data_IF_600417924129
#
_entry.id   IF_600417924129
#
_cell.length_a   1.000
_cell.length_b   1.000
_cell.length_c   1.000
_cell.angle_alpha   90.00
_cell.angle_beta   90.00
_cell.angle_gamma   90.00
#
_symmetry.space_group_name_H-M   'P 1'
#
loop_
_entity.id
_entity.type
_entity.pdbx_description
1 polymer ?
#
# COMPACT_ATOMS: atom_id res chain seq x y z
N UNK A 1 17.80 3.13 -29.27
CA UNK A 1 17.38 4.75 -28.71
C UNK A 1 15.85 4.49 -28.05
N UNK A 2 15.71 4.35 -26.80
CA UNK A 2 14.34 4.30 -26.24
C UNK A 2 14.09 5.14 -24.73
N UNK A 3 13.62 5.99 -24.76
CA UNK A 3 13.56 6.66 -23.05
C UNK A 3 13.44 6.10 -21.94
N UNK A 4 14.23 6.21 -20.97
CA UNK A 4 14.42 5.88 -19.49
C UNK A 4 13.38 6.03 -18.42
N UNK A 5 12.57 6.04 -19.09
CA UNK A 5 11.19 6.31 -18.30
C UNK A 5 9.62 5.03 -18.57
N UNK A 6 10.49 4.08 -19.33
CA UNK A 6 9.16 2.96 -19.19
C UNK A 6 9.55 1.78 -18.41
N UNK A 7 10.78 1.81 -17.52
CA UNK A 7 11.10 0.38 -16.68
C UNK A 7 11.11 1.07 -15.45
N UNK A 8 10.17 1.90 -14.87
CA UNK A 8 10.46 2.36 -13.57
C UNK A 8 9.47 1.65 -12.30
N UNK A 9 8.32 1.12 -12.62
CA UNK A 9 6.99 0.88 -11.91
C UNK A 9 7.07 -0.77 -11.61
N UNK A 10 6.98 -1.62 -12.53
CA UNK A 10 6.81 -3.45 -12.15
C UNK A 10 7.71 -3.73 -11.88
N UNK A 11 9.11 -3.15 -12.28
CA UNK A 11 10.36 -3.69 -11.91
C UNK A 11 10.49 -4.01 -10.41
N UNK A 12 10.32 -3.09 -9.79
CA UNK A 12 10.31 -3.04 -8.55
C UNK A 12 9.80 -3.63 -7.08
N UNK A 13 8.01 -4.04 -7.81
CA UNK A 13 7.27 -4.96 -7.55
C UNK A 13 7.35 -6.45 -8.10
N UNK A 14 7.88 -6.67 -9.12
CA UNK A 14 8.35 -7.84 -9.69
C UNK A 14 9.69 -8.29 -8.93
N UNK A 15 10.76 -7.82 -9.24
CA UNK A 15 11.77 -8.04 -8.44
C UNK A 15 11.97 -8.34 -7.06
N UNK A 16 10.76 -7.75 -6.18
CA UNK A 16 10.34 -8.15 -4.74
C UNK A 16 9.40 -9.18 -4.66
N UNK A 17 8.79 -9.64 -5.43
CA UNK A 17 8.04 -10.88 -5.80
C UNK A 17 8.89 -12.16 -6.26
N UNK A 18 9.75 -12.14 -7.17
CA UNK A 18 11.10 -12.66 -7.49
C UNK A 18 12.16 -13.17 -6.33
N UNK A 19 12.34 -12.36 -5.57
CA UNK A 19 13.23 -12.27 -3.94
C UNK A 19 12.23 -13.24 -3.21
N UNK A 20 11.27 -12.82 -2.94
CA UNK A 20 9.89 -13.85 -1.88
C UNK A 20 9.77 -15.21 -2.22
N UNK A 21 9.63 -15.20 -3.87
CA UNK A 21 9.61 -16.58 -4.71
C UNK A 21 10.91 -17.28 -4.86
N UNK A 22 11.96 -16.74 -4.51
CA UNK A 22 13.49 -18.12 -4.52
C UNK A 22 13.60 -18.45 -3.40
N UNK A 23 13.19 -18.34 -2.63
CA UNK A 23 13.30 -18.97 -0.84
C UNK A 23 12.20 -20.29 -0.93
N UNK A 24 11.95 -21.38 -1.85
CA UNK A 24 12.05 -22.33 -1.71
C UNK A 24 11.14 -23.17 -2.81
N UNK A 25 12.15 -23.62 -3.88
CA UNK A 25 11.92 -24.65 -5.10
C UNK A 25 11.85 -26.38 -4.88
N UNK A 26 12.23 -26.46 -3.70
CA UNK A 26 12.57 -28.15 -3.19
C UNK A 26 12.20 -28.69 -1.91
N UNK A 27 11.23 -29.10 -1.15
CA UNK A 27 10.89 -29.85 -0.34
C UNK A 27 10.85 -29.30 1.09
N UNK A 28 10.20 -27.96 1.13
CA UNK A 28 9.48 -27.81 2.82
C UNK A 28 8.38 -28.35 3.18
N UNK A 29 7.87 -28.79 4.03
CA UNK A 29 6.83 -28.51 4.64
C UNK A 29 6.16 -27.86 3.92
N UNK A 30 4.70 -28.16 3.45
CA UNK A 30 3.90 -26.81 3.21
C UNK A 30 3.66 -25.89 4.39
N UNK A 31 4.01 -24.45 4.20
CA UNK A 31 4.08 -23.48 5.49
C UNK A 31 2.44 -24.09 5.98
N UNK A 32 1.82 -24.16 7.08
CA UNK A 32 0.39 -24.04 7.21
C UNK A 32 -0.10 -22.81 6.74
N UNK A 33 -1.18 -22.84 6.42
CA UNK A 33 -2.06 -21.69 5.26
C UNK A 33 -1.10 -20.13 6.42
N UNK A 34 -0.77 -19.24 5.83
CA UNK A 34 -0.31 -17.80 6.54
C UNK A 34 -1.74 -18.05 6.82
N UNK A 35 -1.85 -17.26 8.22
CA UNK A 35 -3.39 -16.93 8.46
C UNK A 35 -3.43 -15.17 7.59
N UNK A 36 -3.62 -15.24 6.12
CA UNK A 36 -3.97 -14.03 5.58
C UNK A 36 -5.02 -13.58 6.47
N UNK A 37 -5.26 -12.48 7.27
CA UNK A 37 -6.38 -11.63 7.70
C UNK A 37 -6.81 -11.45 6.43
N UNK A 38 -7.93 -11.78 5.79
CA UNK A 38 -8.69 -11.83 4.94
C UNK A 38 -10.08 -11.26 6.15
N UNK A 39 -9.70 -9.74 6.28
CA UNK A 39 -10.73 -9.06 6.97
C UNK A 39 -11.41 -8.88 5.68
N UNK A 40 -12.61 -9.82 5.49
CA UNK A 40 -14.21 -9.31 4.83
C UNK A 40 -14.05 -7.83 4.98
N UNK A 41 -14.55 -7.22 3.88
CA UNK A 41 -14.52 -6.00 4.14
C UNK A 41 -15.86 -5.74 4.37
N UNK A 42 -15.84 -5.41 5.78
CA UNK A 42 -16.86 -4.52 6.95
C UNK A 42 -17.26 -3.20 5.71
N UNK A 43 -17.47 -2.39 5.99
CA UNK A 43 -17.42 -1.10 5.66
C UNK A 43 -17.42 -0.43 7.29
N UNK A 44 -16.08 -0.28 7.43
CA UNK A 44 -15.53 0.27 8.18
C UNK A 44 -15.07 1.67 8.41
N UNK A 45 -16.06 2.58 8.53
CA UNK A 45 -16.08 3.62 8.62
C UNK A 45 -14.13 4.67 8.21
N UNK A 46 -14.18 5.06 7.06
CA UNK A 46 -12.77 5.00 6.92
C UNK A 46 -12.00 6.16 7.61
N UNK A 47 -11.47 5.46 8.45
CA UNK A 47 -10.40 6.81 9.40
C UNK A 47 -9.51 7.73 8.31
N UNK A 48 -8.81 8.87 8.86
CA UNK A 48 -8.20 9.25 7.84
C UNK A 48 -7.03 8.85 8.07
N UNK A 49 -6.06 8.80 7.19
CA UNK A 49 -5.07 7.86 6.90
C UNK A 49 -5.13 6.31 7.12
N UNK A 50 -6.22 5.77 6.95
CA UNK A 50 -6.71 3.99 6.73
C UNK A 50 -7.16 3.79 5.47
N UNK A 51 -5.73 3.87 4.47
CA UNK A 51 -6.16 3.86 2.96
C UNK A 51 -6.21 2.55 2.44
N UNK A 52 -6.02 1.44 3.15
CA UNK A 52 -6.41 0.06 3.16
C UNK A 52 -7.95 -0.63 3.58
N UNK A 53 -8.39 0.66 4.33
CA UNK A 53 -9.71 -0.08 4.91
C UNK A 53 -9.64 -1.09 5.99
N UNK A 54 -9.04 -1.32 6.70
CA UNK A 54 -8.49 -2.34 7.79
C UNK A 54 -9.01 -1.64 9.19
N UNK A 55 -9.16 -1.08 9.39
CA UNK A 55 -9.66 0.10 10.47
C UNK A 55 -8.60 0.35 11.40
N UNK A 56 -7.15 0.00 11.51
CA UNK A 56 -6.08 0.70 11.33
C UNK A 56 -5.92 1.73 10.61
N UNK A 57 -4.32 2.21 11.50
CA UNK A 57 -3.95 3.52 10.77
C UNK A 57 -2.04 3.05 10.88
N UNK A 58 -1.71 2.17 9.89
CA UNK A 58 -0.22 2.15 10.16
C UNK A 58 0.78 1.88 8.89
N UNK A 59 1.63 1.07 8.93
CA UNK A 59 2.90 1.35 7.74
C UNK A 59 2.22 0.28 6.81
N UNK A 60 1.29 -0.33 6.36
CA UNK A 60 0.69 -0.63 5.52
C UNK A 60 -0.20 0.81 4.26
N UNK A 61 -0.86 1.43 5.07
CA UNK A 61 -1.47 2.97 5.08
C UNK A 61 -0.60 3.32 4.42
N UNK A 62 0.70 3.49 5.21
CA UNK A 62 2.21 4.93 4.08
C UNK A 62 2.59 3.82 3.23
N UNK A 63 2.20 3.08 2.88
CA UNK A 63 2.86 2.16 1.19
C UNK A 63 1.98 2.68 0.20
N UNK A 64 0.76 3.15 0.85
CA UNK A 64 -0.37 2.64 -0.13
C UNK A 64 -0.43 4.93 -0.74
N UNK A 65 0.17 5.10 0.56
CA UNK A 65 0.28 6.74 -0.03
C UNK A 65 1.67 7.65 -0.39
N UNK A 66 2.74 6.69 -0.16
CA UNK A 66 4.26 7.12 -0.76
C UNK A 66 3.66 6.39 -2.30
N UNK A 67 3.25 5.54 -2.76
CA UNK A 67 3.08 4.85 -3.88
C UNK A 67 1.77 5.75 -4.77
N UNK A 68 1.60 6.54 -4.21
CA UNK A 68 0.48 7.96 -5.37
C UNK A 68 1.26 9.42 -4.77
N UNK A 69 2.49 9.58 -4.30
CA UNK A 69 2.70 10.36 -3.93
C UNK A 69 3.13 11.94 -5.32
N UNK A 70 2.40 12.38 -5.42
CA UNK A 70 3.13 13.48 -6.26
C UNK A 70 1.52 13.38 -7.67
N UNK A 71 0.93 12.39 -7.38
CA UNK A 71 0.27 12.48 -8.31
C UNK A 71 -1.62 13.21 -8.03
N UNK A 72 -2.48 13.21 -8.90
CA UNK A 72 -3.38 13.84 -9.09
C UNK A 72 -4.45 12.58 -9.26
N UNK A 73 -5.06 12.09 -8.20
CA UNK A 73 -5.94 11.34 -7.82
C UNK A 73 -6.31 11.45 -6.80
N UNK A 74 -7.71 10.90 -6.39
CA UNK A 74 -8.90 11.31 -5.36
C UNK A 74 -9.25 10.17 -4.19
N UNK A 75 -9.32 10.35 -3.03
CA UNK A 75 -10.17 9.20 -2.55
C UNK A 75 -8.66 8.63 -1.45
N UNK A 76 -9.02 8.08 -0.15
CA UNK A 76 -8.32 7.38 0.75
C UNK A 76 -7.83 6.13 0.51
N UNK A 77 -8.27 5.54 -0.24
CA UNK A 77 -7.41 4.12 -0.74
C UNK A 77 -6.43 4.75 -1.86
N UNK A 78 -6.08 5.43 -2.19
CA UNK A 78 -5.22 6.25 -3.41
C UNK A 78 -3.94 7.64 -1.94
N UNK A 79 -4.13 7.03 -1.05
CA UNK A 79 -3.69 8.46 0.13
C UNK A 79 -3.88 9.45 -0.44
N UNK A 80 -5.09 10.31 -0.89
CA UNK A 80 -5.63 11.25 -0.67
C UNK A 80 -6.38 11.10 0.51
N UNK A 81 -5.96 11.51 1.56
CA UNK A 81 -6.70 11.59 2.69
C UNK A 81 -7.64 13.15 2.89
N UNK A 82 -7.46 13.68 2.23
CA UNK A 82 -7.86 15.45 2.51
C UNK A 82 -9.44 15.57 1.14
N UNK A 83 -9.31 14.29 0.24
CA UNK A 83 -10.46 14.40 -1.06
C UNK A 83 -9.92 15.80 -1.46
N UNK A 84 -8.75 16.84 -1.42
CA UNK A 84 -8.16 17.78 -2.64
C UNK A 84 -7.71 17.16 -4.02
N UNK A 85 -8.25 16.09 -4.22
CA UNK A 85 -7.34 15.24 -5.42
C UNK A 85 -6.08 15.44 -5.85
N UNK A 86 -5.09 15.96 -4.78
CA UNK A 86 -3.22 15.55 -4.81
C UNK A 86 -2.87 15.10 -3.58
N UNK A 87 -1.81 13.81 -4.21
CA UNK A 87 -1.55 12.71 -2.84
C UNK A 87 -0.48 13.73 -2.67
N UNK A 88 -0.25 14.80 -1.53
CA UNK A 88 0.52 15.52 -1.45
C UNK A 88 1.40 15.30 -0.05
N UNK A 89 2.25 16.59 0.78
CA UNK A 89 2.60 17.14 2.18
C UNK A 89 1.55 16.57 2.93
N UNK A 90 0.21 17.52 2.80
CA UNK A 90 -1.10 17.05 3.09
C UNK A 90 -1.68 16.00 4.19
N UNK A 91 -1.83 14.98 3.52
CA UNK A 91 -2.16 13.67 3.26
C UNK A 91 -0.89 13.21 4.13
N UNK A 92 0.04 13.66 4.63
CA UNK A 92 1.56 12.63 5.26
C UNK A 92 1.11 13.75 6.78
N UNK A 93 0.62 14.75 6.79
CA UNK A 93 0.40 15.06 8.18
C UNK A 93 -1.31 14.65 8.66
N UNK A 94 -2.28 13.79 7.61
CA UNK A 94 -3.36 13.50 8.41
C UNK A 94 -3.24 12.23 8.47
N UNK A 95 -2.09 10.91 7.65
CA UNK A 95 -1.79 9.74 8.61
C UNK A 95 -1.04 10.11 9.40
N UNK A 96 0.35 10.79 9.86
CA UNK A 96 0.73 10.85 10.93
C UNK A 96 0.01 11.21 12.19
N UNK A 97 -1.10 12.40 11.57
CA UNK A 97 -1.98 12.40 13.08
C UNK A 97 -2.30 11.04 13.39
N UNK A 98 -2.80 10.26 13.35
CA UNK A 98 -3.70 8.88 12.95
C UNK A 98 -2.98 7.82 13.24
N UNK A 99 -1.61 7.74 13.10
CA UNK A 99 -0.79 6.63 13.19
C UNK A 99 -0.92 6.12 14.34
N UNK A 100 -1.05 4.61 14.44
CA UNK A 100 -1.37 3.69 15.55
C UNK A 100 -2.84 3.61 16.02
N UNK A 101 -3.74 4.20 15.41
CA UNK A 101 -4.79 3.74 15.47
C UNK A 101 -5.95 3.42 14.80
#
# INVERSE_FOLDING_TARGET
>A
DAPAFAVGDLYYIDNLVAAIESACTVNCPTPPPASTPTKTPTPATSKPGDANGDGQVNGADYLIWISHYGQSVSGPANGDFNNDSAVNGQDYIIWLANYGT
#
